data_IF_548268024832
#
_entry.id   IF_548268024832
#
_cell.length_a   1.000
_cell.length_b   1.000
_cell.length_c   1.000
_cell.angle_alpha   90.00
_cell.angle_beta   90.00
_cell.angle_gamma   90.00
#
_symmetry.space_group_name_H-M   'P 1'
#
loop_
_entity.id
_entity.type
_entity.pdbx_description
1 polymer ?
#
# COMPACT_ATOMS: atom_id res chain seq x y z
N UNK A 1 -2.98 -9.09 -11.02
CA UNK A 1 -3.88 -9.29 -9.85
C UNK A 1 -4.38 -8.56 -9.17
N UNK A 2 -5.74 -9.60 -8.73
CA UNK A 2 -6.36 -7.96 -7.86
C UNK A 2 -6.07 -8.44 -6.85
N UNK A 3 -6.03 -7.60 -6.04
CA UNK A 3 -5.78 -7.48 -4.52
C UNK A 3 -7.06 -6.83 -3.52
N UNK A 4 -7.16 -6.92 -2.55
CA UNK A 4 -7.92 -6.49 -1.63
C UNK A 4 -7.35 -5.60 -0.33
N UNK A 5 -7.58 -4.25 -0.44
CA UNK A 5 -6.67 -3.55 0.48
C UNK A 5 -7.53 -2.53 1.40
N UNK A 6 -7.60 -2.70 2.53
CA UNK A 6 -8.37 -1.58 3.08
C UNK A 6 -8.40 -0.10 2.29
N UNK A 7 -9.94 0.40 2.36
CA UNK A 7 -9.86 1.71 1.39
C UNK A 7 -9.41 3.20 1.83
N UNK A 8 -9.13 3.14 3.27
CA UNK A 8 -8.29 3.91 3.72
C UNK A 8 -6.59 3.68 3.65
N UNK A 9 -6.47 2.42 3.10
CA UNK A 9 -5.32 2.30 2.46
C UNK A 9 -4.97 3.06 1.68
N UNK A 10 -5.94 2.21 0.67
CA UNK A 10 -5.70 2.68 -0.55
C UNK A 10 -6.14 4.42 -0.94
N UNK A 11 -6.41 5.23 0.37
CA UNK A 11 -6.77 6.32 -0.48
C UNK A 11 -5.24 7.31 -0.05
N UNK A 12 -4.28 6.49 1.15
CA UNK A 12 -3.54 7.20 1.62
C UNK A 12 -2.85 6.67 0.06
N UNK A 13 -2.21 5.86 0.00
CA UNK A 13 -1.39 5.21 -0.88
C UNK A 13 -2.05 6.06 -2.58
N UNK A 14 -2.79 6.52 -2.89
CA UNK A 14 -3.28 7.49 -3.56
C UNK A 14 -3.23 8.61 -3.73
N UNK A 15 -3.42 8.99 -2.43
CA UNK A 15 -2.37 10.34 -2.22
C UNK A 15 -1.04 10.55 -2.48
N UNK A 16 -0.26 9.93 -1.80
CA UNK A 16 1.00 9.36 -1.99
C UNK A 16 1.49 9.71 -3.19
N UNK A 17 1.32 9.15 -3.93
CA UNK A 17 1.50 8.76 -5.58
C UNK A 17 1.21 9.95 -6.44
N UNK A 18 0.06 10.77 -5.93
CA UNK A 18 -0.07 12.08 -6.57
C UNK A 18 0.87 12.87 -5.88
N UNK A 19 1.04 13.26 -4.94
CA UNK A 19 1.92 13.93 -3.94
C UNK A 19 3.39 13.39 -4.96
N UNK A 20 3.76 12.29 -5.32
CA UNK A 20 5.30 12.07 -5.88
C UNK A 20 5.13 11.98 -7.43
N UNK A 21 4.08 12.35 -8.26
CA UNK A 21 3.55 12.19 -9.29
C UNK A 21 4.30 10.95 -10.13
N UNK A 22 3.66 9.72 -9.85
CA UNK A 22 4.20 8.58 -9.86
C UNK A 22 2.47 7.92 -10.06
N UNK A 23 2.54 7.19 -10.72
CA UNK A 23 1.52 5.96 -10.82
C UNK A 23 1.13 4.92 -9.79
N UNK A 24 -0.16 4.58 -9.24
CA UNK A 24 -0.40 4.14 -8.08
C UNK A 24 0.53 2.58 -8.59
N UNK A 25 0.62 1.94 -9.23
CA UNK A 25 1.70 0.53 -9.19
C UNK A 25 2.71 0.43 -9.00
N UNK A 26 3.45 1.78 -9.61
CA UNK A 26 4.76 2.49 -9.48
C UNK A 26 5.08 2.38 -7.57
N UNK A 27 3.98 3.19 -7.41
CA UNK A 27 4.10 3.35 -6.12
C UNK A 27 4.39 2.02 -5.12
N UNK A 28 3.58 1.32 -5.39
CA UNK A 28 3.37 -0.37 -5.10
C UNK A 28 4.86 -1.00 -4.94
N UNK A 29 5.31 -0.97 -6.78
CA UNK A 29 6.55 -1.52 -6.50
C UNK A 29 7.61 -0.60 -5.92
N UNK A 30 7.47 0.39 -5.75
CA UNK A 30 8.91 1.30 -4.73
C UNK A 30 8.69 0.28 -3.25
N UNK A 31 7.12 0.50 -3.33
CA UNK A 31 6.54 0.23 -1.57
C UNK A 31 7.09 -1.04 -1.07
N UNK A 32 7.34 -2.25 -2.23
CA UNK A 32 7.64 -3.41 -1.94
C UNK A 32 9.41 -3.85 -1.92
N UNK A 33 9.77 -2.97 -2.76
CA UNK A 33 11.28 -2.79 -2.84
C UNK A 33 12.00 -2.13 -1.86
N UNK A 34 11.36 -1.04 -0.75
CA UNK A 34 11.66 -0.44 0.26
C UNK A 34 11.60 -0.67 1.09
N UNK A 35 12.63 -0.76 2.49
CA UNK A 35 12.32 -0.79 3.88
C UNK A 35 12.01 0.20 4.72
N UNK A 36 11.81 1.70 3.98
CA UNK A 36 10.87 2.28 4.63
C UNK A 36 9.39 2.68 5.01
N UNK A 37 8.91 3.34 6.12
CA UNK A 37 7.69 3.26 6.72
C UNK A 37 7.63 4.67 7.55
N UNK A 38 5.98 4.83 7.05
CA UNK A 38 5.15 6.08 7.58
C UNK A 38 5.06 6.43 8.94
N UNK A 39 5.07 4.85 9.59
CA UNK A 39 4.69 4.62 10.95
C UNK A 39 3.32 5.76 11.17
N UNK A 40 2.75 5.51 10.40
CA UNK A 40 1.04 6.01 10.28
C UNK A 40 0.33 5.06 11.61
N UNK A 41 -0.68 6.25 12.33
CA UNK A 41 -1.53 5.12 13.34
C UNK A 41 -1.99 3.90 12.62
N UNK A 42 -2.13 3.20 13.23
CA UNK A 42 -2.86 1.47 12.60
C UNK A 42 -4.53 1.77 13.14
N UNK A 43 -5.31 2.48 11.56
CA UNK A 43 -7.29 2.07 11.70
C UNK A 43 -7.32 0.80 11.68
N UNK A 44 -8.07 0.45 12.23
CA UNK A 44 -9.21 -0.95 11.79
C UNK A 44 -9.88 -0.27 10.50
N UNK A 45 -9.61 -1.40 9.48
CA UNK A 45 -10.43 -0.96 7.89
C UNK A 45 -11.82 -0.89 8.89
N UNK A 46 -12.32 -0.34 7.96
CA UNK A 46 -14.27 0.06 7.82
C UNK A 46 -14.35 -1.14 6.47
N UNK A 47 -14.07 -0.89 5.64
CA UNK A 47 -14.13 -1.80 4.14
C UNK A 47 -13.23 -1.49 3.37
N UNK A 48 -13.22 -2.59 2.62
CA UNK A 48 -12.20 -3.31 0.88
C UNK A 48 -12.42 -2.61 0.23
N UNK A 49 -11.48 -2.21 -1.01
CA UNK A 49 -11.45 -2.06 -2.09
C UNK A 49 -10.07 -2.84 -2.80
N UNK A 50 -11.06 -3.62 -3.79
CA UNK A 50 -10.40 -4.42 -5.09
C UNK A 50 -9.36 -3.38 -5.72
N UNK A 51 -8.26 -3.57 -5.41
CA UNK A 51 -7.24 -3.26 -6.94
C UNK A 51 -6.61 -3.80 -8.00
N UNK A 52 -6.53 -3.78 -8.47
CA UNK A 52 -5.75 -4.30 -10.09
C UNK A 52 -4.80 -3.91 -10.38
N UNK A 53 -4.07 -5.44 -10.17
CA UNK A 53 -2.35 -4.79 -10.10
C UNK A 53 -1.83 -5.49 -10.55
N UNK A 54 -0.78 -4.80 -11.78
CA UNK A 54 0.52 -5.46 -12.73
C UNK A 54 1.58 -6.36 -12.18
N UNK A 55 1.79 -6.66 -11.10
CA UNK A 55 2.59 -7.39 -10.23
C UNK A 55 2.66 -8.34 -10.08
N UNK A 56 3.42 -9.78 -9.89
CA UNK A 56 3.47 -10.67 -9.06
C UNK A 56 4.09 -10.80 -7.75
N UNK A 57 3.46 -9.09 -7.07
CA UNK A 57 4.08 -9.03 -5.83
C UNK A 57 3.00 -10.03 -4.76
N UNK A 58 3.22 -11.54 -4.75
CA UNK A 58 2.80 -11.92 -3.38
C UNK A 58 2.48 -11.95 -1.90
N UNK A 59 3.56 -10.94 -1.69
CA UNK A 59 3.36 -10.38 -0.23
C UNK A 59 3.44 -8.55 0.01
N UNK A 60 2.28 -7.99 -1.19
CA UNK A 60 2.58 -7.20 -1.23
C UNK A 60 1.83 -6.72 -0.17
N UNK A 61 0.84 -6.85 0.60
CA UNK A 61 -0.29 -6.59 1.44
C UNK A 61 0.89 -6.43 2.60
N UNK A 62 1.96 -7.31 3.44
CA UNK A 62 2.98 -7.02 4.13
C UNK A 62 3.59 -5.89 3.91
N UNK A 63 4.34 -5.94 3.08
CA UNK A 63 5.03 -4.87 2.30
C UNK A 63 4.20 -3.50 2.66
N UNK A 64 2.64 -3.33 2.34
CA UNK A 64 2.10 -2.26 2.39
C UNK A 64 1.86 -1.62 4.17
N UNK A 65 1.54 -2.93 4.27
CA UNK A 65 1.18 -2.58 6.23
C UNK A 65 2.35 -1.93 6.95
N UNK A 66 3.52 -2.76 6.82
CA UNK A 66 4.88 -2.39 7.17
C UNK A 66 5.01 -1.24 6.76
N UNK A 67 5.11 -0.62 5.27
CA UNK A 67 5.51 0.94 4.67
C UNK A 67 4.52 1.86 6.09
N UNK A 68 3.04 1.36 5.50
CA UNK A 68 2.30 1.89 6.21
C UNK A 68 2.31 2.49 7.75
N UNK A 69 2.55 1.26 8.62
CA UNK A 69 2.22 1.46 9.89
C UNK A 69 3.54 1.19 10.68
N UNK A 70 4.66 0.92 9.91
CA UNK A 70 5.90 0.31 10.27
C UNK A 70 6.00 -1.29 11.02
N UNK A 71 4.89 -2.04 11.22
CA UNK A 71 4.59 -3.12 11.69
C UNK A 71 5.21 -4.35 11.23
N UNK A 72 6.27 -4.93 11.57
CA UNK A 72 6.69 -6.30 10.95
C UNK A 72 5.83 -7.72 11.74
N UNK A 73 5.04 -7.91 10.38
CA UNK A 73 4.72 -9.27 10.83
C UNK A 73 5.20 -10.40 9.97
#
# INVERSE_FOLDING_TARGET
MKLNIPKEWYEILLKISKDKKINLSALLIQIYNSSECLNLSYIEPSSYKSINIQCECKDLIKHLKYYLFCLHE
#
